data_IF_458771841219
#
_entry.id   IF_458771841219
#
_cell.length_a   1.000
_cell.length_b   1.000
_cell.length_c   1.000
_cell.angle_alpha   90.00
_cell.angle_beta   90.00
_cell.angle_gamma   90.00
#
_symmetry.space_group_name_H-M   'P 1'
#
loop_
_entity.id
_entity.type
_entity.pdbx_description
1 polymer ?
#
# COMPACT_ATOMS: atom_id res chain seq x y z
N UNK A 1 28.63 -15.01 -2.57
CA UNK A 1 29.22 -15.02 -1.12
C UNK A 1 30.18 -14.32 -1.76
N UNK A 2 31.56 -14.50 -2.24
CA UNK A 2 32.84 -14.14 -2.41
C UNK A 2 33.05 -12.66 -2.84
N UNK A 3 31.51 -12.10 -3.24
CA UNK A 3 31.94 -10.69 -4.42
C UNK A 3 31.22 -9.87 -3.41
N UNK A 4 30.60 -10.53 -2.00
CA UNK A 4 30.37 -9.47 -1.29
C UNK A 4 31.33 -9.20 -0.09
N UNK A 5 32.39 -9.88 0.62
CA UNK A 5 32.86 -10.29 1.57
C UNK A 5 34.24 -9.46 1.24
N UNK A 6 34.69 -8.19 2.33
CA UNK A 6 36.26 -7.89 2.39
C UNK A 6 36.93 -8.42 3.16
N UNK A 7 37.53 -9.59 2.83
CA UNK A 7 38.87 -10.33 3.78
C UNK A 7 39.79 -9.80 4.21
N UNK A 8 39.71 -8.30 3.99
CA UNK A 8 40.95 -6.94 4.63
C UNK A 8 40.51 -6.36 5.53
N UNK A 9 39.08 -6.88 6.00
CA UNK A 9 38.87 -6.47 7.37
C UNK A 9 38.72 -7.70 7.96
N UNK A 10 39.21 -7.59 9.62
CA UNK A 10 39.06 -8.36 10.55
C UNK A 10 37.54 -9.01 11.38
N UNK A 11 36.93 -9.97 10.73
CA UNK A 11 36.03 -10.18 11.05
C UNK A 11 35.22 -10.05 12.54
N UNK A 12 36.20 -9.94 13.52
CA UNK A 12 36.18 -10.17 14.86
C UNK A 12 36.35 -8.44 15.74
N UNK A 13 36.71 -7.17 14.66
CA UNK A 13 36.46 -6.13 14.97
C UNK A 13 35.26 -5.30 14.34
N UNK A 14 34.63 -5.86 12.85
CA UNK A 14 33.41 -5.33 12.00
C UNK A 14 33.29 -6.32 10.93
N UNK A 15 32.39 -7.56 11.57
CA UNK A 15 31.52 -8.03 11.20
C UNK A 15 31.03 -7.72 9.78
N UNK A 16 30.35 -6.78 10.22
CA UNK A 16 29.69 -5.88 8.80
C UNK A 16 30.47 -5.68 7.59
N UNK A 17 31.59 -5.15 8.17
CA UNK A 17 32.49 -4.83 7.07
C UNK A 17 33.20 -5.83 6.47
N UNK A 18 33.34 -6.80 7.13
CA UNK A 18 34.00 -8.13 6.56
C UNK A 18 32.45 -8.97 5.34
N UNK A 19 31.57 -8.84 5.87
CA UNK A 19 30.43 -10.02 5.25
C UNK A 19 30.46 -8.92 3.93
N UNK A 20 29.85 -7.88 4.09
CA UNK A 20 29.65 -6.72 2.86
C UNK A 20 30.00 -5.40 2.37
N UNK A 21 31.51 -5.29 3.13
CA UNK A 21 32.54 -4.34 2.21
C UNK A 21 33.00 -4.12 0.96
N UNK A 22 32.73 -5.30 0.72
CA UNK A 22 33.44 -5.38 -0.77
C UNK A 22 31.67 -5.49 -2.09
N UNK A 23 30.39 -4.82 -1.33
CA UNK A 23 29.62 -4.52 -2.32
C UNK A 23 29.76 -3.29 -3.35
N UNK A 24 29.80 -3.47 -4.40
CA UNK A 24 30.02 -2.55 -5.61
C UNK A 24 28.28 -2.06 -5.39
N UNK A 25 28.15 -0.22 -5.97
CA UNK A 25 27.29 0.27 -6.06
C UNK A 25 26.36 -0.38 -7.28
N UNK A 26 24.69 -0.70 -7.17
CA UNK A 26 23.83 -1.15 -7.88
C UNK A 26 23.85 -3.08 -7.73
N UNK A 27 24.83 -3.13 -6.74
CA UNK A 27 24.30 -4.43 -6.10
C UNK A 27 23.47 -5.08 -5.06
N UNK A 28 22.52 -5.75 -6.03
CA UNK A 28 21.22 -5.96 -4.52
C UNK A 28 21.69 -6.60 -3.60
N UNK A 29 21.08 -6.40 -2.49
CA UNK A 29 21.13 -7.30 -1.25
C UNK A 29 20.56 -8.64 -1.12
N UNK A 30 21.10 -9.33 -0.90
CA UNK A 30 19.98 -10.80 -0.55
C UNK A 30 18.52 -10.66 -0.31
N UNK A 31 17.86 -10.34 0.10
CA UNK A 31 16.81 -10.11 0.68
C UNK A 31 15.71 -9.05 -0.57
N UNK A 32 16.55 -7.68 -1.43
CA UNK A 32 15.84 -7.32 -2.50
C UNK A 32 16.22 -8.10 -3.51
N UNK A 33 16.93 -8.76 -4.02
CA UNK A 33 17.49 -10.30 -5.01
C UNK A 33 16.05 -11.24 -4.63
N UNK A 34 15.96 -11.65 -3.69
CA UNK A 34 15.11 -12.53 -3.50
C UNK A 34 13.86 -11.93 -3.98
N UNK A 35 13.24 -10.87 -3.28
CA UNK A 35 12.53 -9.91 -4.01
C UNK A 35 11.96 -10.12 -5.47
N UNK A 36 14.07 -9.56 -6.17
CA UNK A 36 13.03 -9.22 -7.50
C UNK A 36 13.36 -10.75 -8.08
N UNK A 37 13.45 -12.12 -7.62
CA UNK A 37 13.53 -13.06 -8.52
C UNK A 37 12.30 -13.80 -8.12
N UNK A 38 11.40 -13.30 -6.97
CA UNK A 38 10.04 -13.92 -6.29
C UNK A 38 9.29 -13.00 -7.48
N UNK A 39 9.39 -11.63 -7.90
CA UNK A 39 8.85 -10.42 -8.65
C UNK A 39 8.58 -11.38 -9.85
N UNK A 40 9.99 -11.44 -10.33
CA UNK A 40 10.17 -11.73 -11.94
C UNK A 40 9.57 -12.92 -12.69
N UNK A 41 9.79 -13.97 -11.42
CA UNK A 41 9.01 -15.18 -11.73
C UNK A 41 7.62 -14.87 -11.41
N UNK A 42 6.68 -14.45 -10.94
CA UNK A 42 5.36 -14.21 -10.98
C UNK A 42 4.81 -13.32 -12.24
N UNK A 43 5.51 -12.41 -12.50
CA UNK A 43 5.56 -11.27 -13.79
C UNK A 43 5.61 -12.75 -15.16
N UNK A 44 6.42 -13.41 -15.12
CA UNK A 44 6.43 -14.27 -16.26
C UNK A 44 5.50 -15.44 -16.57
N UNK A 45 5.01 -15.78 -14.97
CA UNK A 45 3.70 -16.60 -15.47
C UNK A 45 2.87 -15.61 -15.47
N UNK A 46 2.01 -14.49 -15.34
CA UNK A 46 1.19 -13.76 -15.27
C UNK A 46 0.97 -13.02 -17.07
N UNK A 47 2.50 -13.28 -17.81
CA UNK A 47 2.32 -12.50 -19.27
C UNK A 47 2.25 -13.87 -20.20
N UNK A 48 1.61 -14.93 -19.79
CA UNK A 48 1.32 -16.04 -20.23
C UNK A 48 -0.21 -15.79 -21.33
N UNK A 49 -0.40 -16.06 -22.12
CA UNK A 49 -1.51 -15.96 -23.20
C UNK A 49 -2.74 -16.01 -22.11
N UNK A 50 -3.64 -15.66 -21.64
CA UNK A 50 -5.11 -15.69 -21.55
C UNK A 50 -5.57 -17.13 -21.15
N UNK A 51 -5.56 -18.14 -21.99
CA UNK A 51 -6.04 -19.26 -23.04
C UNK A 51 -5.00 -20.57 -21.77
N UNK A 52 -3.42 -19.52 -21.61
CA UNK A 52 -2.58 -20.58 -20.41
C UNK A 52 -3.74 -20.91 -19.42
N UNK A 53 -4.66 -19.95 -19.01
CA UNK A 53 -5.24 -19.85 -17.61
C UNK A 53 -7.21 -20.28 -17.55
N UNK A 54 -7.08 -20.75 -18.83
CA UNK A 54 -8.41 -21.07 -18.80
C UNK A 54 -8.92 -22.25 -18.04
N UNK A 55 -8.35 -23.20 -18.10
CA UNK A 55 -8.22 -24.39 -16.93
C UNK A 55 -8.18 -23.88 -15.47
N UNK A 56 -7.80 -23.11 -14.93
CA UNK A 56 -7.11 -22.29 -13.66
C UNK A 56 -8.52 -22.16 -12.99
N UNK A 57 -8.60 -22.13 -11.59
CA UNK A 57 -9.40 -21.74 -10.63
C UNK A 57 -10.29 -20.60 -10.92
N UNK A 58 -11.50 -19.77 -10.60
CA UNK A 58 -11.88 -18.47 -10.62
C UNK A 58 -10.65 -17.26 -10.49
N UNK A 59 -10.15 -17.39 -8.77
CA UNK A 59 -9.42 -16.03 -8.22
C UNK A 59 -8.08 -16.35 -8.65
N UNK A 60 -7.21 -17.51 -9.92
CA UNK A 60 -6.06 -17.08 -10.57
C UNK A 60 -6.62 -16.28 -11.56
N UNK A 61 -7.38 -16.52 -12.57
CA UNK A 61 -8.27 -16.17 -13.94
C UNK A 61 -8.58 -14.80 -13.22
N UNK A 62 -8.96 -14.36 -11.94
CA UNK A 62 -9.20 -12.92 -11.43
C UNK A 62 -8.08 -12.06 -12.09
N UNK A 63 -6.88 -12.58 -10.84
CA UNK A 63 -5.75 -11.99 -11.10
C UNK A 63 -5.14 -12.05 -12.76
N UNK A 64 -4.97 -12.63 -13.38
CA UNK A 64 -4.67 -12.28 -14.49
C UNK A 64 -5.32 -11.33 -15.11
N UNK A 65 -6.45 -11.58 -15.28
CA UNK A 65 -7.44 -10.23 -15.65
C UNK A 65 -7.25 -8.98 -14.90
N UNK A 66 -6.78 -8.95 -14.12
CA UNK A 66 -6.27 -7.97 -13.24
C UNK A 66 -4.88 -7.17 -13.87
N UNK A 67 -4.06 -8.37 -13.62
CA UNK A 67 -2.54 -8.08 -13.99
C UNK A 67 -2.67 -7.46 -15.81
N UNK A 68 -3.60 -7.88 -16.66
CA UNK A 68 -3.42 -7.62 -17.90
C UNK A 68 -4.10 -6.28 -18.17
N UNK A 69 -5.18 -5.93 -17.49
CA UNK A 69 -5.76 -4.52 -17.16
C UNK A 69 -4.69 -3.12 -16.61
N UNK A 70 -3.75 -4.05 -15.48
CA UNK A 70 -2.77 -2.92 -15.24
C UNK A 70 -1.46 -2.81 -15.83
N UNK A 71 -1.14 -3.47 -17.15
CA UNK A 71 -0.05 -3.96 -17.96
C UNK A 71 -1.02 -3.32 -19.20
N UNK A 72 -2.18 -3.03 -19.83
CA UNK A 72 -2.71 -2.20 -20.89
C UNK A 72 -2.55 -0.71 -20.30
N UNK A 73 -2.39 -0.55 -18.73
CA UNK A 73 -2.46 0.88 -18.75
C UNK A 73 -3.72 1.83 -18.71
N UNK A 74 -3.73 3.06 -18.12
CA UNK A 74 -4.92 3.61 -18.80
C UNK A 74 -4.64 4.86 -19.59
N UNK A 75 -5.03 5.67 -20.46
CA UNK A 75 -4.91 6.75 -21.04
C UNK A 75 -5.32 8.02 -20.04
N UNK A 76 -4.45 9.02 -20.10
CA UNK A 76 -4.72 10.34 -19.49
C UNK A 76 -6.23 10.63 -19.37
N UNK A 77 -6.91 10.69 -20.36
CA UNK A 77 -8.58 10.85 -20.43
C UNK A 77 -8.96 9.60 -18.88
N UNK A 78 -8.64 8.94 -19.18
CA UNK A 78 -9.26 7.95 -18.59
C UNK A 78 -8.81 7.72 -17.32
N UNK A 79 -7.65 8.66 -17.13
CA UNK A 79 -6.82 8.55 -15.07
C UNK A 79 -7.92 9.79 -14.82
N UNK A 80 -7.58 10.83 -15.91
CA UNK A 80 -8.23 12.03 -15.55
C UNK A 80 -9.83 11.99 -15.16
N UNK A 81 -10.80 11.47 -16.00
CA UNK A 81 -12.40 10.88 -15.41
C UNK A 81 -12.01 10.20 -14.24
N UNK A 82 -11.20 9.65 -13.95
CA UNK A 82 -11.50 8.84 -12.97
C UNK A 82 -10.95 9.32 -11.33
N UNK A 83 -10.30 10.13 -11.80
CA UNK A 83 -9.93 11.51 -11.18
C UNK A 83 -11.05 12.24 -10.53
N UNK A 84 -11.61 12.91 -11.78
CA UNK A 84 -12.70 13.55 -11.67
C UNK A 84 -13.93 12.85 -10.54
N UNK A 85 -14.17 11.80 -11.41
CA UNK A 85 -15.13 10.87 -10.70
C UNK A 85 -14.88 10.42 -8.92
N UNK A 86 -13.90 10.60 -8.53
CA UNK A 86 -13.40 10.09 -7.03
C UNK A 86 -13.46 11.07 -6.31
N UNK A 87 -13.52 12.55 -6.80
CA UNK A 87 -13.34 13.87 -5.81
C UNK A 87 -15.11 13.85 -6.37
N UNK A 88 -15.56 13.75 -6.89
CA UNK A 88 -17.22 13.96 -7.47
C UNK A 88 -17.99 13.04 -6.37
N UNK A 89 -17.49 11.71 -6.26
CA UNK A 89 -17.87 11.13 -5.27
C UNK A 89 -17.69 11.53 -3.77
N UNK A 90 -16.40 12.14 -3.59
CA UNK A 90 -15.80 12.44 -2.20
C UNK A 90 -16.67 13.88 -1.73
N UNK A 91 -17.31 14.66 -2.89
CA UNK A 91 -18.42 15.60 -2.36
C UNK A 91 -19.68 15.22 -2.38
N UNK A 92 -20.07 14.33 -3.04
CA UNK A 92 -21.29 14.06 -2.83
C UNK A 92 -21.54 13.24 -1.50
N UNK A 93 -20.26 12.67 -0.79
CA UNK A 93 -20.58 12.25 0.36
C UNK A 93 -20.50 12.78 1.22
N UNK A 94 -19.97 14.14 1.01
CA UNK A 94 -19.79 15.19 2.22
C UNK A 94 -20.32 16.54 1.77
N UNK A 95 -21.99 16.61 1.51
CA UNK A 95 -22.19 18.04 0.77
C UNK A 95 -22.17 19.15 1.56
N UNK A 96 -22.09 19.33 2.61
CA UNK A 96 -22.21 20.85 3.09
C UNK A 96 -20.69 21.02 3.89
N UNK A 97 -19.63 19.96 3.77
CA UNK A 97 -18.43 20.11 3.82
C UNK A 97 -17.11 20.24 2.84
N UNK A 98 -17.80 19.71 1.81
CA UNK A 98 -16.63 19.40 0.63
C UNK A 98 -15.53 18.34 0.85
N UNK A 99 -14.75 18.63 -0.30
CA UNK A 99 -12.86 18.69 -0.08
C UNK A 99 -12.59 19.72 -0.94
N UNK A 100 -11.66 20.69 -0.51
CA UNK A 100 -11.44 21.44 -0.19
C UNK A 100 -10.14 21.49 -1.39
N UNK A 101 -9.69 20.94 -2.05
CA UNK A 101 -8.21 20.55 -2.70
C UNK A 101 -9.08 21.17 -4.36
N UNK A 102 -10.21 20.67 -4.55
CA UNK A 102 -10.64 20.95 -5.75
C UNK A 102 -11.63 22.35 -6.08
N UNK A 103 -11.98 22.62 -4.70
CA UNK A 103 -13.21 23.94 -5.01
C UNK A 103 -12.87 24.44 -3.69
N UNK A 104 -12.05 25.65 -3.63
CA UNK A 104 -11.70 26.79 -2.29
C UNK A 104 -12.76 26.98 -2.55
N UNK A 105 -13.55 26.62 -1.63
CA UNK A 105 -14.55 27.78 -0.84
C UNK A 105 -13.74 28.21 -0.13
N UNK A 106 -13.95 29.58 1.00
CA UNK A 106 -13.65 29.73 2.17
C UNK A 106 -13.48 28.89 3.37
N UNK A 107 -12.35 28.59 3.73
CA UNK A 107 -12.41 27.77 5.16
C UNK A 107 -13.84 27.68 5.57
N UNK A 108 -14.08 26.22 6.12
CA UNK A 108 -15.25 25.85 6.39
C UNK A 108 -15.17 25.21 7.77
N UNK A 109 -15.01 25.51 8.84
CA UNK A 109 -15.05 24.28 9.88
C UNK A 109 -15.94 23.32 10.08
N UNK A 110 -15.82 22.50 10.20
CA UNK A 110 -16.32 21.33 10.37
C UNK A 110 -17.14 20.80 11.34
N UNK A 111 -18.03 20.42 11.49
CA UNK A 111 -18.64 19.98 13.21
C UNK A 111 -17.70 18.25 13.33
N UNK A 112 -17.75 18.47 14.25
CA UNK A 112 -17.37 16.80 14.60
C UNK A 112 -18.15 16.13 13.89
N UNK A 113 -19.58 16.29 13.76
CA UNK A 113 -20.29 15.01 12.91
C UNK A 113 -19.92 15.02 11.23
N UNK A 114 -19.31 16.08 10.98
CA UNK A 114 -19.34 16.01 9.30
C UNK A 114 -17.81 15.51 9.44
N UNK A 115 -16.77 15.87 10.42
CA UNK A 115 -15.21 15.36 10.34
C UNK A 115 -15.36 13.57 10.52
N UNK A 116 -15.71 13.78 11.25
CA UNK A 116 -16.37 12.05 11.61
C UNK A 116 -17.25 11.02 10.65
N UNK A 117 -17.84 11.62 9.73
CA UNK A 117 -18.48 11.24 8.77
C UNK A 117 -17.42 11.25 6.99
N UNK A 118 -17.03 12.51 7.34
CA UNK A 118 -15.44 12.29 5.97
C UNK A 118 -14.35 11.11 6.26
N UNK A 119 -13.95 10.93 7.42
CA UNK A 119 -13.16 10.08 8.35
C UNK A 119 -13.56 8.34 7.90
N UNK A 120 -14.93 8.43 8.08
CA UNK A 120 -15.62 7.03 8.05
C UNK A 120 -16.16 6.59 6.89
N UNK A 121 -16.13 7.53 5.96
CA UNK A 121 -16.07 7.50 4.04
C UNK A 121 -14.92 7.15 3.76
N UNK A 122 -13.92 7.77 4.41
CA UNK A 122 -12.57 7.58 3.58
C UNK A 122 -12.15 6.20 3.65
N UNK A 123 -12.29 5.84 5.08
CA UNK A 123 -11.43 4.49 5.61
C UNK A 123 -12.80 3.64 5.21
N UNK A 124 -13.99 3.76 5.04
CA UNK A 124 -14.61 2.06 4.75
C UNK A 124 -14.80 2.24 2.92
N UNK A 125 -14.92 3.57 2.23
CA UNK A 125 -15.30 3.11 1.13
C UNK A 125 -13.76 2.91 0.10
N UNK A 126 -12.84 3.82 0.95
CA UNK A 126 -11.42 3.45 0.29
C UNK A 126 -10.06 2.85 0.25
N UNK A 127 -10.71 2.34 1.89
CA UNK A 127 -9.25 2.21 2.70
C UNK A 127 -8.17 3.14 2.80
N UNK A 128 -8.45 4.35 2.90
CA UNK A 128 -7.62 5.73 3.19
C UNK A 128 -7.82 6.02 4.54
N UNK A 129 -6.32 5.60 5.40
CA UNK A 129 -6.51 6.37 6.72
C UNK A 129 -5.74 7.98 6.78
N UNK A 130 -6.62 8.94 7.23
CA UNK A 130 -5.94 9.97 7.04
C UNK A 130 -5.88 10.72 8.53
N UNK A 131 -6.41 11.18 9.40
CA UNK A 131 -6.02 11.67 10.77
C UNK A 131 -6.07 10.98 11.56
N UNK A 132 -6.40 9.59 11.65
CA UNK A 132 -6.78 8.53 12.43
C UNK A 132 -6.69 7.09 11.64
N UNK A 133 -5.83 6.15 11.84
CA UNK A 133 -6.81 4.30 11.73
C UNK A 133 -7.18 3.93 12.38
N UNK A 134 -8.29 3.32 11.40
CA UNK A 134 -9.48 2.69 11.80
C UNK A 134 -9.25 1.16 11.58
N UNK A 135 -8.90 -0.04 12.27
CA UNK A 135 -8.84 -1.50 11.60
C UNK A 135 -9.67 -2.27 12.18
N UNK A 136 -10.45 -3.14 11.93
CA UNK A 136 -10.90 -4.44 11.86
C UNK A 136 -9.68 -5.19 12.73
N UNK A 137 -9.15 -5.65 13.89
CA UNK A 137 -8.08 -6.61 14.17
C UNK A 137 -8.80 -7.47 15.67
N UNK A 138 -7.74 -8.45 15.82
CA UNK A 138 -7.92 -9.37 16.44
C UNK A 138 -8.10 -8.41 17.79
N UNK A 139 -8.77 -9.26 18.93
CA UNK A 139 -8.88 -8.75 19.85
C UNK A 139 -7.67 -9.39 20.74
N UNK A 140 -6.80 -8.41 21.03
CA UNK A 140 -5.27 -8.96 21.82
C UNK A 140 -5.33 -9.74 22.99
N UNK A 141 -6.81 -9.30 23.91
CA UNK A 141 -6.98 -9.66 25.44
C UNK A 141 -7.42 -11.00 25.17
N UNK A 142 -8.55 -11.57 24.65
CA UNK A 142 -9.60 -12.09 24.01
C UNK A 142 -9.73 -12.77 22.12
N UNK A 143 -8.73 -13.07 21.61
CA UNK A 143 -8.61 -13.38 20.32
C UNK A 143 -9.87 -14.62 19.92
N UNK A 144 -9.89 -15.40 20.86
CA UNK A 144 -11.32 -16.90 20.81
C UNK A 144 -12.37 -16.71 21.22
N UNK A 145 -13.00 -14.98 22.31
CA UNK A 145 -14.13 -14.52 22.09
C UNK A 145 -15.36 -15.38 21.57
N UNK A 146 -16.44 -15.76 22.27
CA UNK A 146 -17.90 -16.06 21.64
C UNK A 146 -18.13 -15.56 20.78
N UNK A 147 -18.29 -14.26 20.80
CA UNK A 147 -18.14 -13.40 19.63
C UNK A 147 -17.38 -12.69 18.57
N UNK A 148 -16.59 -13.91 18.58
CA UNK A 148 -15.45 -13.57 17.62
C UNK A 148 -14.04 -12.96 17.39
N UNK A 149 -13.87 -12.51 18.47
CA UNK A 149 -11.91 -12.37 19.17
C UNK A 149 -12.11 -11.12 17.88
N UNK A 150 -12.83 -10.50 17.58
CA UNK A 150 -12.02 -9.09 17.10
C UNK A 150 -12.64 -7.82 17.47
N UNK A 151 -11.62 -6.87 17.54
CA UNK A 151 -11.89 -5.34 17.82
C UNK A 151 -11.99 -4.34 16.95
N UNK A 152 -12.91 -3.34 17.03
CA UNK A 152 -12.17 -2.36 16.15
C UNK A 152 -10.65 -1.37 17.27
N UNK A 153 -9.36 -1.39 16.20
CA UNK A 153 -8.78 -0.68 17.14
C UNK A 153 -8.03 0.49 16.19
N UNK A 154 -7.93 1.63 17.39
CA UNK A 154 -7.80 3.18 16.90
C UNK A 154 -6.50 3.08 16.83
N UNK A 155 -5.81 3.76 15.82
CA UNK A 155 -4.16 3.82 15.98
C UNK A 155 -3.49 5.33 14.98
N UNK A 156 -2.58 6.20 15.64
CA UNK A 156 -1.88 6.67 14.74
C UNK A 156 -2.00 6.26 13.00
N UNK A 157 -2.29 7.20 11.96
CA UNK A 157 -2.21 7.44 10.60
C UNK A 157 -0.67 6.68 10.43
N UNK A 158 -0.12 6.19 9.45
CA UNK A 158 0.85 6.82 8.49
C UNK A 158 1.31 8.10 7.97
N UNK A 159 2.53 8.09 7.86
CA UNK A 159 2.56 9.41 7.47
C UNK A 159 3.15 9.82 5.75
N UNK A 160 2.86 10.49 4.75
CA UNK A 160 2.77 10.59 3.19
C UNK A 160 4.38 9.99 3.47
N UNK A 161 5.41 11.11 4.21
CA UNK A 161 6.49 10.63 3.81
C UNK A 161 7.47 10.03 5.37
N UNK A 162 8.15 8.70 4.78
CA UNK A 162 8.65 7.62 6.08
C UNK A 162 9.96 8.91 6.75
N UNK A 163 9.45 8.58 7.68
CA UNK A 163 9.55 9.68 9.46
C UNK A 163 9.05 10.46 9.70
N UNK A 164 8.64 10.25 10.68
CA UNK A 164 8.22 11.87 11.96
C UNK A 164 9.14 12.30 12.16
N UNK A 165 10.12 13.82 11.07
CA UNK A 165 10.39 14.64 11.54
C UNK A 165 9.69 15.99 10.89
N UNK A 166 8.53 16.84 12.04
CA UNK A 166 7.88 17.35 12.10
C UNK A 166 8.25 18.69 13.26
N UNK A 167 9.23 19.76 12.64
CA UNK A 167 9.67 20.84 13.29
C UNK A 167 8.61 21.72 13.80
#
# INVERSE_FOLDING_TARGET
>A
IRTWMNTSINPCDDFYAFTYGAGQPGQRRSLSEAGHYNEQSMINQLRKPTTFFDTFSLPVRQLKWYFDACMAGASYEESAKHTVKQFNELRDANPDFGFPALYPKEAIEATSEQLSAFLGYTIGSRGINTLVTVLPGADQKDPHNAKGGYTFQIDQPSTLLPLSYYD
#
